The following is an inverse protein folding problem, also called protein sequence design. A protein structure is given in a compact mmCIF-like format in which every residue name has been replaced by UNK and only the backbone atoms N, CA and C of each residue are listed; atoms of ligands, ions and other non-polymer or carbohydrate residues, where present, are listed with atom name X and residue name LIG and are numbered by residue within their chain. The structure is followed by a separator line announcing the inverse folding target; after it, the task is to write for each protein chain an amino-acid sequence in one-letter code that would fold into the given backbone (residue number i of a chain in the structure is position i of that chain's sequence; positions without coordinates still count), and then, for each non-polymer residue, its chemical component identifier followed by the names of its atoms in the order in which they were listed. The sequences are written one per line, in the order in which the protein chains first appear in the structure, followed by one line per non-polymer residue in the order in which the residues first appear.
data_IF_084036158497
#
_entry.id   IF_084036158497
#
_cell.length_a   1.000
_cell.length_b   1.000
_cell.length_c   1.000
_cell.angle_alpha   90.00
_cell.angle_beta   90.00
_cell.angle_gamma   90.00
#
_symmetry.space_group_name_H-M   'P 1'
#
loop_
_entity.id
_entity.type
_entity.pdbx_description
1 polymer ?
#
# COMPACT_ATOMS: atom_id res chain seq x y z
N UNK A 1 2.09 -23.52 -4.44
CA UNK A 1 3.10 -21.93 -4.75
C UNK A 1 2.55 -21.43 -6.13
N UNK A 2 1.31 -20.33 -5.43
CA UNK A 2 0.51 -19.12 -6.15
C UNK A 2 1.99 -18.38 -6.75
N UNK A 3 2.54 -18.75 -7.98
CA UNK A 3 3.19 -17.36 -8.19
C UNK A 3 2.67 -16.66 -9.24
N UNK A 4 3.26 -15.27 -8.77
CA UNK A 4 2.23 -13.90 -9.68
C UNK A 4 2.65 -14.27 -11.26
N UNK A 5 0.92 -13.60 -12.18
CA UNK A 5 1.36 -13.53 -13.46
C UNK A 5 2.63 -12.74 -13.84
N UNK A 6 3.64 -13.46 -14.64
CA UNK A 6 4.81 -13.00 -15.22
C UNK A 6 4.52 -11.45 -15.49
N UNK A 7 3.28 -11.20 -15.81
CA UNK A 7 2.88 -10.16 -16.51
C UNK A 7 2.47 -8.73 -16.17
N UNK A 8 2.57 -9.30 -14.48
CA UNK A 8 2.50 -8.20 -13.10
C UNK A 8 3.64 -8.17 -12.24
N UNK A 9 4.74 -9.04 -12.68
CA UNK A 9 6.10 -9.00 -11.98
C UNK A 9 6.78 -7.33 -12.90
N UNK A 10 7.22 -6.59 -12.01
CA UNK A 10 7.90 -5.27 -12.16
C UNK A 10 9.33 -5.96 -12.96
N UNK A 11 9.44 -6.79 -13.79
CA UNK A 11 10.71 -6.60 -14.62
C UNK A 11 10.91 -5.00 -15.62
N UNK A 12 12.66 -4.62 -15.35
CA UNK A 12 12.68 -3.77 -16.31
C UNK A 12 12.46 -4.05 -17.42
N UNK A 13 11.97 -3.25 -18.26
CA UNK A 13 11.40 -2.63 -20.14
C UNK A 13 9.97 -3.53 -19.56
N UNK A 14 9.66 -4.33 -18.74
CA UNK A 14 8.27 -5.46 -19.46
C UNK A 14 7.21 -4.86 -19.19
N UNK A 15 6.08 -5.62 -19.20
CA UNK A 15 4.65 -5.44 -19.20
C UNK A 15 4.54 -5.18 -17.72
N UNK A 16 4.72 -5.61 -16.62
CA UNK A 16 4.49 -5.89 -15.27
C UNK A 16 5.57 -4.57 -14.76
N UNK A 17 6.28 -3.85 -15.32
CA UNK A 17 7.06 -2.45 -14.86
C UNK A 17 6.02 -1.56 -15.35
N UNK A 18 5.60 -1.49 -16.70
CA UNK A 18 4.60 -0.61 -17.31
C UNK A 18 3.08 -0.66 -15.86
N UNK A 19 2.70 -1.91 -15.45
CA UNK A 19 1.58 -2.48 -14.79
C UNK A 19 2.30 -1.41 -13.39
N UNK A 20 2.93 -1.86 -12.62
CA UNK A 20 3.43 -1.11 -11.32
C UNK A 20 3.39 0.09 -11.18
N UNK A 21 3.60 0.67 -12.93
CA UNK A 21 3.98 2.40 -12.51
C UNK A 21 2.34 2.85 -12.56
N UNK A 22 1.03 2.10 -12.94
CA UNK A 22 0.27 2.80 -13.34
C UNK A 22 -0.74 2.53 -11.99
N UNK A 23 -0.50 1.07 -11.20
CA UNK A 23 -0.56 0.91 -9.70
C UNK A 23 0.00 2.18 -8.35
N UNK A 24 1.19 2.60 -8.81
CA UNK A 24 1.90 3.28 -7.95
C UNK A 24 1.02 4.70 -8.23
N UNK A 25 0.56 5.44 -9.31
CA UNK A 25 0.05 6.33 -9.56
C UNK A 25 -1.53 6.65 -9.02
N UNK A 26 -2.02 5.47 -9.00
CA UNK A 26 -3.42 5.07 -7.92
C UNK A 26 -3.21 5.15 -6.56
N UNK A 27 -2.18 4.45 -6.21
CA UNK A 27 -2.11 4.68 -4.99
C UNK A 27 -1.14 5.51 -4.22
N UNK A 28 -0.50 6.05 -5.09
CA UNK A 28 0.40 7.74 -4.67
C UNK A 28 -0.36 8.54 -5.38
N UNK A 29 -1.60 9.18 -5.05
CA UNK A 29 -2.45 10.35 -6.00
C UNK A 29 -1.56 11.38 -5.98
N UNK A 30 -0.78 12.05 -6.67
CA UNK A 30 0.17 13.49 -6.40
C UNK A 30 -0.69 14.69 -5.29
N UNK A 31 -1.80 14.70 -5.89
CA UNK A 31 -2.23 15.87 -5.12
C UNK A 31 -2.42 15.47 -3.41
N UNK A 32 -2.45 14.16 -2.73
CA UNK A 32 -1.65 13.95 -1.36
C UNK A 32 -0.57 14.12 -1.30
N UNK A 33 0.68 14.14 -2.21
CA UNK A 33 1.71 14.57 -2.02
C UNK A 33 2.05 15.96 -2.08
N UNK A 34 1.34 16.87 -2.78
CA UNK A 34 1.30 17.99 -2.99
C UNK A 34 0.46 19.10 -2.91
N UNK A 35 0.09 20.27 -2.13
CA UNK A 35 -0.46 20.72 -2.43
C UNK A 35 -0.88 21.93 -4.25
N UNK A 36 0.11 21.68 -4.79
CA UNK A 36 0.62 22.25 -5.73
C UNK A 36 -0.50 21.42 -6.89
N UNK A 37 -0.86 20.48 -6.63
CA UNK A 37 -1.23 19.30 -7.50
C UNK A 37 -2.67 19.34 -7.12
N UNK A 38 -3.52 20.25 -6.43
CA UNK A 38 -5.11 20.37 -5.85
C UNK A 38 -5.77 21.68 -6.03
N UNK A 39 -6.51 21.72 -7.06
CA UNK A 39 -7.25 22.97 -7.83
C UNK A 39 -8.16 23.22 -6.77
N UNK A 40 -8.71 22.51 -5.51
CA UNK A 40 -9.68 22.83 -5.12
C UNK A 40 -9.35 23.91 -3.48
N UNK A 41 -7.75 23.91 -3.44
CA UNK A 41 -7.14 24.44 -2.27
C UNK A 41 -7.12 26.06 -2.15
N UNK A 42 -8.58 26.72 -1.83
CA UNK A 42 -8.52 27.79 -2.37
C UNK A 42 -8.13 28.65 -1.16
N UNK A 43 -8.14 28.66 0.02
CA UNK A 43 -7.59 29.48 1.26
C UNK A 43 -6.82 28.81 2.15
N UNK A 44 -6.27 29.58 3.34
CA UNK A 44 -5.63 29.12 4.37
C UNK A 44 -6.81 28.13 5.29
N UNK A 45 -7.90 28.25 5.70
CA UNK A 45 -8.23 27.07 6.26
C UNK A 45 -8.03 25.47 5.50
N UNK A 46 -8.59 25.71 4.73
CA UNK A 46 -8.30 24.30 3.69
C UNK A 46 -7.32 23.76 3.74
N UNK A 47 -5.94 25.12 3.38
CA UNK A 47 -4.30 24.50 3.35
C UNK A 47 -4.29 24.01 4.84
N UNK A 48 -4.62 24.45 5.34
CA UNK A 48 -4.37 23.89 7.29
C UNK A 48 -4.85 22.47 7.57
N UNK A 49 -5.92 21.88 6.98
CA UNK A 49 -6.70 20.89 6.85
C UNK A 49 -5.96 19.41 5.55
N UNK A 50 -5.63 20.39 4.41
CA UNK A 50 -4.41 20.21 4.17
C UNK A 50 -3.26 19.36 4.43
N UNK A 51 -2.15 20.56 5.07
CA UNK A 51 -1.11 20.04 6.46
C UNK A 51 -1.83 18.77 7.37
N UNK A 52 -2.74 19.07 8.37
CA UNK A 52 -3.28 18.04 8.77
C UNK A 52 -3.77 16.52 8.42
N UNK A 53 -4.27 16.44 6.86
CA UNK A 53 -4.09 15.35 6.37
C UNK A 53 -3.09 14.18 6.20
N UNK A 54 -2.04 15.42 5.63
CA UNK A 54 -0.34 15.42 4.91
C UNK A 54 0.09 14.33 6.32
N UNK A 55 -0.01 15.15 7.62
CA UNK A 55 0.78 15.03 8.64
C UNK A 55 -0.16 13.73 9.53
N UNK A 56 -1.37 13.34 9.61
CA UNK A 56 -2.19 12.00 9.66
C UNK A 56 -1.41 11.25 9.11
N UNK A 57 -1.59 11.27 7.52
CA UNK A 57 -0.96 10.00 6.50
C UNK A 57 0.22 9.67 7.02
N UNK A 58 1.33 10.63 7.14
CA UNK A 58 2.71 10.29 7.58
C UNK A 58 3.26 9.98 8.89
N UNK A 59 2.04 9.60 9.30
CA UNK A 59 1.97 9.15 11.16
C UNK A 59 1.42 7.50 11.35
N UNK A 60 0.61 7.55 9.83
CA UNK A 60 -0.03 5.85 10.39
C UNK A 60 0.65 5.37 8.62
N UNK A 61 1.84 5.84 8.24
CA UNK A 61 2.25 5.40 7.14
C UNK A 61 3.80 3.88 8.12
N UNK A 62 3.20 2.72 8.08
CA UNK A 62 3.34 1.91 9.63
C UNK A 62 5.23 1.67 8.82
N UNK A 63 5.59 1.37 7.68
CA UNK A 63 7.15 0.48 7.44
C UNK A 63 6.32 0.26 5.58
N UNK A 64 7.51 -0.33 5.05
CA UNK A 64 7.95 -0.71 4.02
C UNK A 64 8.40 -2.78 4.25
N UNK A 65 7.03 -3.53 3.63
CA UNK A 65 6.89 -4.56 3.93
C UNK A 65 8.31 -5.16 2.88
N UNK A 66 8.95 -6.24 3.68
CA UNK A 66 10.05 -6.15 2.56
C UNK A 66 9.93 -8.19 2.42
N UNK A 67 10.60 -8.68 1.55
CA UNK A 67 10.88 -9.49 0.78
C UNK A 67 11.76 -10.69 1.76
N UNK A 68 11.41 -11.68 2.18
CA UNK A 68 12.39 -12.24 2.45
C UNK A 68 12.21 -13.61 1.67
N UNK A 69 13.47 -13.87 0.85
CA UNK A 69 13.67 -14.80 0.03
C UNK A 69 13.45 -16.61 0.71
N UNK A 70 13.95 -16.59 2.17
CA UNK A 70 14.26 -17.95 2.71
C UNK A 70 13.85 -17.69 4.35
N UNK A 71 12.27 -18.01 4.73
CA UNK A 71 12.03 -17.66 6.07
C UNK A 71 12.64 -18.13 6.44
N UNK A 72 13.32 -18.47 7.71
CA UNK A 72 13.45 -19.20 8.98
C UNK A 72 12.94 -20.51 9.37
N UNK A 73 11.68 -20.38 9.47
CA UNK A 73 11.27 -21.16 9.98
C UNK A 73 9.25 -21.02 9.61
N UNK A 74 8.71 -22.29 9.67
CA UNK A 74 7.38 -22.30 9.01
C UNK A 74 6.27 -21.02 9.36
N UNK A 75 5.66 -20.12 8.89
CA UNK A 75 4.78 -18.71 9.07
C UNK A 75 3.50 -18.87 8.44
N UNK A 76 2.43 -18.59 9.50
CA UNK A 76 1.11 -18.75 8.75
C UNK A 76 1.02 -17.13 7.69
N UNK A 77 0.27 -17.33 7.01
CA UNK A 77 0.18 -16.15 6.21
C UNK A 77 -0.76 -15.38 6.54
N UNK A 78 -0.86 -14.53 7.13
CA UNK A 78 -2.00 -13.53 7.96
C UNK A 78 -3.39 -13.20 7.12
N UNK A 79 -3.38 -13.00 5.83
CA UNK A 79 -4.15 -12.76 4.45
C UNK A 79 -4.97 -13.93 4.38
N UNK A 80 -4.38 -15.67 3.73
CA UNK A 80 -5.09 -16.23 3.38
C UNK A 80 -5.14 -17.24 4.35
N UNK A 81 -4.47 -17.28 5.52
CA UNK A 81 -4.52 -18.39 6.47
C UNK A 81 -3.52 -19.51 6.18
N UNK A 82 -3.21 -19.52 5.28
CA UNK A 82 -2.15 -20.79 4.80
C UNK A 82 -0.83 -21.01 5.16
N UNK A 83 -0.48 -21.77 5.21
CA UNK A 83 1.19 -21.99 5.59
C UNK A 83 2.47 -21.65 4.58
N UNK A 84 2.99 -20.96 5.15
CA UNK A 84 4.54 -20.47 4.35
C UNK A 84 5.42 -21.51 5.40
N UNK A 85 5.95 -22.36 4.05
CA UNK A 85 6.88 -23.34 4.62
C UNK A 85 8.46 -22.94 5.11
N UNK A 86 9.36 -23.28 5.23
CA UNK A 86 10.46 -22.53 5.73
C UNK A 86 11.59 -22.85 4.58
N UNK A 87 12.02 -22.14 4.08
CA UNK A 87 12.56 -21.53 3.23
C UNK A 87 11.97 -20.98 2.14
N UNK A 88 10.70 -20.61 2.05
CA UNK A 88 9.79 -20.12 1.29
C UNK A 88 10.12 -18.66 1.27
N UNK A 89 9.64 -17.74 -0.43
CA UNK A 89 9.33 -16.51 0.06
C UNK A 89 8.59 -16.00 0.75
N UNK A 90 8.70 -14.89 1.37
CA UNK A 90 7.55 -14.43 2.57
C UNK A 90 7.55 -12.80 1.88
N UNK A 91 6.79 -11.90 2.33
CA UNK A 91 6.98 -10.76 2.45
C UNK A 91 6.77 -10.62 4.19
N UNK A 92 7.73 -9.77 4.83
CA UNK A 92 7.64 -9.81 6.76
C UNK A 92 7.15 -8.47 6.25
N UNK A 93 6.23 -7.63 7.29
CA UNK A 93 5.71 -6.74 7.92
C UNK A 93 6.35 -6.33 9.83
N UNK A 94 7.60 -6.41 9.58
CA UNK A 94 7.92 -6.20 11.54
C UNK A 94 7.21 -5.54 12.26
N UNK A 95 6.04 -4.27 11.85
CA UNK A 95 5.10 -3.42 12.74
C UNK A 95 3.97 -4.19 13.21
N UNK A 96 3.61 -5.60 12.16
CA UNK A 96 2.55 -6.46 12.56
C UNK A 96 3.13 -7.33 13.84
N UNK A 97 4.40 -6.85 14.31
CA UNK A 97 4.87 -8.52 14.63
C UNK A 97 5.74 -9.21 14.24
N UNK A 98 6.60 -9.80 14.57
CA UNK A 98 8.18 -10.44 14.07
C UNK A 98 8.18 -11.74 13.63
N UNK A 99 6.94 -12.07 13.45
CA UNK A 99 6.53 -13.67 12.94
C UNK A 99 5.59 -13.41 12.11
N UNK A 100 4.98 -12.52 11.40
CA UNK A 100 3.70 -11.70 10.84
C UNK A 100 4.04 -11.72 9.57
N UNK A 101 4.22 -12.81 8.38
CA UNK A 101 4.39 -12.83 7.17
C UNK A 101 2.81 -13.15 6.09
N UNK A 102 3.46 -12.71 4.92
CA UNK A 102 2.22 -12.91 4.15
C UNK A 102 2.69 -13.95 2.56
N UNK A 103 2.59 -14.81 1.75
CA UNK A 103 2.80 -14.93 0.70
C UNK A 103 2.63 -13.75 -0.41
N UNK A 104 3.93 -13.49 -1.15
CA UNK A 104 3.85 -12.28 -2.08
C UNK A 104 2.75 -11.86 -2.48
N UNK A 105 2.13 -12.55 -3.22
CA UNK A 105 0.21 -12.59 -3.92
C UNK A 105 -0.20 -12.13 -2.60
N UNK A 106 -0.42 -12.22 -1.57
CA UNK A 106 -0.96 -12.14 -0.12
C UNK A 106 -0.82 -10.72 0.01
N UNK A 107 0.02 -10.19 0.06
CA UNK A 107 0.24 -8.68 0.68
C UNK A 107 -0.04 -7.65 -0.41
N UNK A 108 -1.19 -7.44 0.01
CA UNK A 108 -1.72 -6.45 -1.03
C UNK A 108 -3.16 -5.90 -0.22
N UNK A 109 -3.84 -4.39 -1.37
CA UNK A 109 -4.20 -3.73 -0.08
C UNK A 109 -5.79 -4.56 -0.46
N UNK A 110 -6.52 -4.18 0.39
CA UNK A 110 -7.71 -4.97 0.95
C UNK A 110 -8.89 -4.54 0.43
N UNK A 111 -8.45 -3.49 -0.71
CA UNK A 111 -9.57 -2.45 -1.08
C UNK A 111 -9.25 -2.75 -2.91
N UNK A 112 -8.12 -2.83 -2.78
CA UNK A 112 -7.84 -2.78 -4.64
C UNK A 112 -6.97 -4.40 -4.86
N UNK A 113 -6.95 -5.08 -4.15
CA UNK A 113 -5.91 -5.98 -4.07
C UNK A 113 -4.72 -6.06 -5.00
N UNK A 114 -4.06 -4.74 -5.12
CA UNK A 114 -2.90 -4.16 -5.72
C UNK A 114 -1.74 -4.48 -4.20
N UNK A 115 -0.92 -4.92 -5.00
CA UNK A 115 0.39 -5.34 -4.48
C UNK A 115 0.97 -4.21 -3.47
N UNK A 116 1.75 -4.46 -2.27
CA UNK A 116 2.13 -2.93 -1.57
C UNK A 116 3.29 -3.58 -1.45
N UNK A 117 4.28 -4.71 -1.57
CA UNK A 117 5.67 -4.74 -1.67
C UNK A 117 6.36 -4.03 -2.53
N UNK A 118 7.33 -3.43 -1.45
CA UNK A 118 8.12 -2.03 -1.88
C UNK A 118 7.63 -0.76 -1.74
N UNK A 119 6.29 -1.02 -1.31
CA UNK A 119 5.43 -0.02 -1.11
C UNK A 119 4.89 0.50 0.52
N UNK A 120 4.85 1.88 1.17
CA UNK A 120 4.14 2.26 2.49
C UNK A 120 2.64 1.75 2.41
N UNK A 121 2.45 0.59 3.53
CA UNK A 121 1.47 0.29 3.66
C UNK A 121 0.98 0.74 4.94
N UNK A 122 -0.54 0.92 5.09
CA UNK A 122 -1.48 1.30 6.32
C UNK A 122 -1.90 0.24 6.88
N UNK A 123 -2.25 -0.30 8.24
CA UNK A 123 -2.84 -1.02 8.75
C UNK A 123 -4.26 -0.48 9.79
N UNK A 124 -5.46 -0.92 9.24
CA UNK A 124 -6.71 -0.82 10.05
C UNK A 124 -7.07 -2.23 10.19
N UNK A 125 -7.58 -2.13 11.56
CA UNK A 125 -8.27 -3.63 12.50
C UNK A 125 -7.77 -5.12 11.75
N UNK A 126 -6.27 -4.90 11.49
CA UNK A 126 -5.46 -6.41 11.47
C UNK A 126 -5.28 -6.36 9.77
N UNK A 127 -6.05 -5.36 8.80
CA UNK A 127 -5.94 -5.48 7.35
C UNK A 127 -4.81 -4.24 6.74
N UNK A 128 -4.30 -4.43 5.77
CA UNK A 128 -3.46 -4.09 4.77
C UNK A 128 -4.26 -3.08 4.24
N UNK A 129 -3.42 -1.89 3.66
CA UNK A 129 -4.42 -0.93 2.53
C UNK A 129 -3.22 0.09 1.89
N UNK A 130 -3.43 0.25 1.05
CA UNK A 130 -2.54 1.39 0.03
C UNK A 130 -2.82 2.67 0.91
N UNK A 131 -2.09 3.75 0.62
CA UNK A 131 -2.50 4.98 1.54
C UNK A 131 -3.26 5.40 0.69
N UNK A 132 -3.74 5.50 -0.23
CA UNK A 132 -4.90 6.06 -0.97
C UNK A 132 -6.26 5.61 -0.49
N UNK A 133 -6.25 4.20 -0.53
CA UNK A 133 -7.80 3.68 0.27
C UNK A 133 -7.66 3.45 1.96
N UNK A 134 -6.66 3.38 2.49
CA UNK A 134 -6.42 4.20 3.99
C UNK A 134 -7.04 5.77 4.30
N UNK A 135 -6.45 6.58 3.21
CA UNK A 135 -7.02 7.82 3.59
C UNK A 135 -8.67 7.73 3.33
N UNK A 136 -9.00 7.60 2.35
CA UNK A 136 -10.61 6.97 1.83
C UNK A 136 -11.50 6.52 3.02
N UNK A 137 -10.74 6.12 3.79
CA UNK A 137 -11.76 5.48 5.01
C UNK A 137 -11.65 6.57 6.66
N UNK A 138 -11.04 7.66 6.45
CA UNK A 138 -11.04 9.02 6.62
C UNK A 138 -11.75 10.07 6.31
N UNK A 139 -11.45 10.18 4.86
CA UNK A 139 -11.92 11.46 4.56
C UNK A 139 -12.76 10.70 2.73
N UNK A 140 -13.88 11.27 2.32
CA UNK A 140 -14.10 10.60 0.97
C UNK A 140 -13.32 11.54 -0.34
N UNK A 141 -12.81 11.01 -1.38
CA UNK A 141 -12.56 11.55 -2.16
C UNK A 141 -13.52 11.85 -3.64
N UNK A 142 -13.20 13.20 -4.38
CA UNK A 142 -13.76 13.61 -5.09
C UNK A 142 -13.66 12.74 -6.61
N UNK A 143 -14.68 12.50 -7.08
CA UNK A 143 -14.39 11.64 -8.39
C UNK A 143 -14.01 12.29 -9.74
N UNK A 144 -14.19 13.46 -9.10
CA UNK A 144 -13.42 14.34 -10.76
C UNK A 144 -12.03 15.06 -10.83
N UNK A 145 -11.84 15.30 -9.79
CA UNK A 145 -10.36 16.21 -9.58
C UNK A 145 -9.19 14.89 -8.61
N UNK A 146 -10.08 13.69 -8.07
CA UNK A 146 -9.57 12.88 -7.02
C UNK A 146 -8.81 13.36 -5.98
N UNK A 147 -9.26 14.56 -5.79
CA UNK A 147 -8.52 15.10 -4.12
C UNK A 147 -9.68 14.71 -3.09
N UNK A 148 -8.81 14.47 -1.71
CA UNK A 148 -9.45 14.13 -0.87
C UNK A 148 -10.34 15.42 -0.42
N UNK A 149 -11.53 15.08 0.02
CA UNK A 149 -12.82 16.18 0.73
C UNK A 149 -12.17 16.48 2.14
N UNK A 150 -10.95 17.70 2.07
CA UNK A 150 -10.60 18.26 3.03
C UNK A 150 -11.46 19.17 3.50
#
# INVERSE_FOLDING_TARGET
MAQLPNHVVPRTNSAGEKYREKQLVMQLPRQDLSPAYCRHLGGAPERKVYEEFVNARNEIALDIGYVNPNIPNSIECHKCRGILERNEMAVIAPKLGESTGWHPPCFACNVCDQLLVDLTYCVKEGQVYCERHYAELHKPRCSACDEVSL
#
